data_IF_277935357628
#
_entry.id   IF_277935357628
#
_cell.length_a   1.000
_cell.length_b   1.000
_cell.length_c   1.000
_cell.angle_alpha   90.00
_cell.angle_beta   90.00
_cell.angle_gamma   90.00
#
_symmetry.space_group_name_H-M   'P 1'
#
loop_
_entity.id
_entity.type
_entity.pdbx_description
1 polymer ?
#
# COMPACT_ATOMS: atom_id res chain seq x y z
N UNK A 1 -10.23 -0.09 -16.18
CA UNK A 1 -9.07 0.82 -14.76
C UNK A 1 -8.73 -0.77 -13.99
N UNK A 2 -7.69 -0.77 -13.50
CA UNK A 2 -7.02 -1.37 -12.31
C UNK A 2 -7.83 -1.84 -11.28
N UNK A 3 -7.85 -2.47 -10.10
CA UNK A 3 -8.66 -2.39 -8.72
C UNK A 3 -7.17 -3.00 -8.03
N UNK A 4 -6.75 -2.88 -7.09
CA UNK A 4 -5.85 -3.70 -6.59
C UNK A 4 -6.16 -3.82 -5.27
N UNK A 5 -6.46 -4.42 -4.47
CA UNK A 5 -6.43 -5.18 -3.56
C UNK A 5 -5.33 -5.95 -1.93
N UNK A 6 -4.61 -5.00 -1.50
CA UNK A 6 -3.41 -5.52 -0.62
C UNK A 6 -3.57 -6.11 0.82
N UNK A 7 -3.54 -7.37 0.94
CA UNK A 7 -3.37 -7.72 2.00
C UNK A 7 -2.63 -9.14 2.56
N UNK A 8 -1.70 -8.83 2.55
CA UNK A 8 -0.06 -9.67 2.83
C UNK A 8 0.71 -9.34 3.63
N UNK A 9 1.07 -10.16 4.31
CA UNK A 9 2.22 -9.78 5.51
C UNK A 9 3.55 -9.86 4.46
N UNK A 10 4.13 -10.07 3.67
CA UNK A 10 5.21 -9.97 2.80
C UNK A 10 5.06 -10.93 1.48
N UNK A 11 6.18 -11.20 0.79
CA UNK A 11 6.46 -11.92 -0.27
C UNK A 11 6.54 -13.34 0.81
N UNK A 12 6.27 -14.32 -0.01
CA UNK A 12 6.84 -15.37 0.66
C UNK A 12 8.49 -16.17 0.50
N UNK A 13 8.57 -15.83 1.98
CA UNK A 13 10.40 -16.45 1.85
C UNK A 13 10.92 -17.74 2.08
N UNK A 14 10.91 -18.43 1.06
CA UNK A 14 11.39 -19.85 0.59
C UNK A 14 11.99 -19.59 -0.41
N UNK A 15 12.71 -20.63 -0.24
CA UNK A 15 14.04 -21.19 -1.10
C UNK A 15 13.31 -21.29 -2.66
N UNK A 16 12.27 -21.80 -2.51
CA UNK A 16 11.46 -22.06 -4.13
C UNK A 16 11.28 -20.55 -4.60
N UNK A 17 10.52 -19.95 -3.75
CA UNK A 17 10.59 -18.50 -4.38
C UNK A 17 12.20 -18.03 -4.90
N UNK A 18 12.80 -17.32 -4.26
CA UNK A 18 14.33 -17.51 -4.61
C UNK A 18 14.55 -18.12 -5.91
N UNK A 19 14.46 -19.08 -5.99
CA UNK A 19 14.72 -20.15 -7.37
C UNK A 19 14.54 -19.78 -8.21
N UNK A 20 12.85 -19.46 -8.29
CA UNK A 20 11.63 -18.96 -9.20
C UNK A 20 11.91 -17.47 -9.34
N UNK A 21 12.92 -16.17 -9.06
CA UNK A 21 13.46 -14.66 -8.89
C UNK A 21 12.06 -14.04 -8.47
N UNK A 22 11.90 -14.68 -7.08
CA UNK A 22 10.83 -13.43 -6.70
C UNK A 22 11.26 -11.83 -6.19
N UNK A 23 12.40 -11.67 -6.21
CA UNK A 23 13.27 -10.13 -6.65
C UNK A 23 12.36 -9.76 -7.88
N UNK A 24 12.63 -10.10 -9.37
CA UNK A 24 12.34 -10.11 -10.36
C UNK A 24 11.02 -9.84 -10.98
N UNK A 25 10.30 -11.22 -9.91
CA UNK A 25 8.90 -10.86 -10.53
C UNK A 25 8.29 -9.86 -9.38
N UNK A 26 8.74 -9.10 -8.27
CA UNK A 26 8.11 -7.68 -7.63
C UNK A 26 8.78 -6.65 -8.87
N UNK A 27 9.76 -6.69 -8.95
CA UNK A 27 10.82 -5.79 -9.91
C UNK A 27 9.74 -5.69 -10.95
N UNK A 28 9.59 -6.41 -11.93
CA UNK A 28 8.70 -6.68 -13.18
C UNK A 28 7.27 -6.06 -12.94
N UNK A 29 6.52 -6.81 -11.30
CA UNK A 29 5.10 -6.23 -11.56
C UNK A 29 5.43 -4.32 -11.12
N UNK A 30 6.29 -4.09 -10.76
CA UNK A 30 6.26 -2.27 -10.21
C UNK A 30 6.47 -1.77 -11.36
N UNK A 31 7.81 -2.05 -12.70
CA UNK A 31 7.34 -2.12 -13.65
C UNK A 31 6.31 -1.84 -14.53
N UNK A 32 5.83 -3.05 -15.02
CA UNK A 32 4.29 -2.97 -15.58
C UNK A 32 3.38 -1.73 -14.73
N UNK A 33 2.98 -1.68 -13.47
CA UNK A 33 2.11 -1.03 -13.25
C UNK A 33 2.68 0.69 -13.22
N UNK A 34 3.88 1.03 -13.00
CA UNK A 34 4.37 2.20 -13.60
C UNK A 34 4.58 2.31 -15.03
N UNK A 35 4.05 1.31 -15.63
CA UNK A 35 4.37 2.14 -17.77
C UNK A 35 2.42 1.67 -18.44
N UNK A 36 1.55 1.14 -17.45
CA UNK A 36 0.58 0.85 -17.76
C UNK A 36 -0.76 2.23 -17.88
N UNK A 37 -1.31 1.99 -19.04
CA UNK A 37 -1.88 3.60 -19.68
C UNK A 37 -3.47 3.55 -19.07
N UNK A 38 -3.42 2.42 -18.06
CA UNK A 38 -4.82 2.92 -17.63
C UNK A 38 -5.16 3.44 -15.89
N UNK A 39 -6.30 3.55 -15.70
CA UNK A 39 -6.38 4.01 -14.16
C UNK A 39 -6.04 2.88 -13.57
N UNK A 40 -5.31 2.92 -12.10
CA UNK A 40 -4.99 1.95 -11.32
C UNK A 40 -5.10 2.51 -9.49
N UNK A 41 -6.41 1.77 -8.70
CA UNK A 41 -6.49 2.48 -7.53
C UNK A 41 -5.97 1.16 -6.85
N UNK A 42 -5.66 1.26 -5.39
CA UNK A 42 -4.72 0.54 -4.92
C UNK A 42 -5.50 0.76 -3.02
N UNK A 43 -6.02 -0.42 -2.78
CA UNK A 43 -6.42 -0.51 -1.38
C UNK A 43 -5.99 -1.35 -1.00
N UNK A 44 -5.20 -0.94 0.52
CA UNK A 44 -4.93 -1.93 1.41
C UNK A 44 -5.89 -2.09 2.55
N UNK A 45 -6.24 -3.65 2.20
CA UNK A 45 -7.47 -3.76 3.07
C UNK A 45 -7.40 -4.41 4.55
N UNK A 46 -5.95 -4.87 4.48
CA UNK A 46 -5.80 -5.76 6.07
C UNK A 46 -3.77 -5.37 5.92
N UNK A 47 -3.17 -5.86 6.00
CA UNK A 47 -1.66 -5.82 6.12
C UNK A 47 -1.18 -5.38 4.64
N UNK A 48 -0.13 -4.94 4.51
CA UNK A 48 0.34 -3.84 3.63
C UNK A 48 2.19 -4.47 3.67
N UNK A 49 2.24 -5.85 3.47
CA UNK A 49 3.81 -6.17 3.77
C UNK A 49 5.04 -5.75 2.55
N UNK A 50 5.49 -4.97 2.81
CA UNK A 50 6.97 -4.56 2.17
C UNK A 50 7.19 -4.67 0.41
N UNK A 51 7.92 -5.89 -0.04
CA UNK A 51 8.10 -5.85 -0.95
C UNK A 51 6.44 -6.57 -2.08
N UNK A 52 5.81 -7.82 -1.08
CA UNK A 52 4.90 -8.34 -1.96
C UNK A 52 3.77 -7.14 -2.17
N UNK A 53 3.43 -6.08 -0.77
CA UNK A 53 2.82 -5.46 -0.84
C UNK A 53 2.61 -4.14 -2.09
N UNK A 54 3.98 -3.89 -2.41
CA UNK A 54 4.39 -2.40 -3.24
C UNK A 54 3.85 -3.29 -4.71
N UNK A 55 4.57 -4.32 -4.70
CA UNK A 55 4.44 -5.37 -6.15
C UNK A 55 3.05 -5.29 -7.06
N UNK A 56 1.53 -4.42 -6.61
CA UNK A 56 0.62 -4.23 -6.58
C UNK A 56 0.06 -3.00 -5.97
N UNK A 57 0.91 -2.31 -5.72
CA UNK A 57 0.59 -1.46 -4.82
C UNK A 57 1.04 0.23 -5.55
N UNK A 58 0.95 0.23 -6.70
CA UNK A 58 1.58 1.04 -7.99
C UNK A 58 0.51 1.82 -8.61
N UNK A 59 -0.63 2.37 -7.58
CA UNK A 59 -1.61 3.30 -8.06
C UNK A 59 -1.49 4.25 -8.17
N UNK A 60 -2.36 4.48 -9.13
CA UNK A 60 -2.24 6.72 -9.24
C UNK A 60 -3.05 7.22 -8.26
N UNK A 61 -4.06 6.41 -7.23
CA UNK A 61 -4.69 6.50 -5.69
C UNK A 61 -4.68 5.31 -5.37
N UNK A 62 -3.56 6.12 -3.58
CA UNK A 62 -3.74 4.45 -2.95
C UNK A 62 -4.37 4.61 -1.69
N UNK A 63 -5.05 4.20 -1.56
CA UNK A 63 -6.19 3.77 -0.49
C UNK A 63 -5.60 3.25 1.13
N UNK A 64 -6.32 3.29 1.86
CA UNK A 64 -5.81 2.26 3.26
C UNK A 64 -7.39 2.05 3.85
N UNK A 65 -7.52 1.32 4.89
CA UNK A 65 -8.88 0.93 5.39
C UNK A 65 -8.07 1.43 6.76
N UNK A 66 -9.09 2.01 7.62
CA UNK A 66 -8.71 2.80 9.03
C UNK A 66 -7.68 1.77 10.06
N UNK A 67 -7.86 0.77 10.20
CA UNK A 67 -6.94 -0.06 10.61
C UNK A 67 -5.82 -0.99 9.85
N UNK A 68 -6.07 -0.74 8.68
CA UNK A 68 -4.98 -1.24 7.79
C UNK A 68 -3.59 -0.79 8.28
N UNK A 69 -2.45 -1.77 8.10
CA UNK A 69 -0.79 -1.50 8.21
C UNK A 69 -0.55 -1.52 6.35
N UNK A 70 0.79 -0.58 6.32
CA UNK A 70 1.62 -0.69 5.26
C UNK A 70 3.03 -0.18 6.01
N UNK A 71 4.30 -1.18 6.00
CA UNK A 71 5.25 -1.00 6.11
C UNK A 71 6.19 -1.71 5.37
N UNK A 72 7.73 -1.35 5.42
CA UNK A 72 8.50 -2.18 4.68
C UNK A 72 8.92 -3.43 5.28
N UNK A 73 9.18 -3.40 6.63
CA UNK A 73 9.65 -4.76 7.03
C UNK A 73 8.36 -5.15 8.51
N UNK A 74 7.78 -5.95 9.30
CA UNK A 74 7.30 -6.47 9.65
C UNK A 74 8.11 -5.73 11.28
N UNK A 75 6.72 -5.50 12.52
CA UNK A 75 7.50 -4.48 13.86
C UNK A 75 8.33 -5.56 14.42
N UNK A 76 7.74 -6.82 14.07
CA UNK A 76 8.59 -8.02 14.82
C UNK A 76 9.87 -8.17 14.35
N UNK A 77 10.32 -8.13 12.63
CA UNK A 77 11.47 -8.26 12.28
C UNK A 77 12.53 -6.78 12.45
N UNK A 78 11.70 -5.86 12.51
CA UNK A 78 12.44 -5.00 12.98
C UNK A 78 12.93 -5.06 14.53
N UNK A 79 11.79 -5.14 15.28
CA UNK A 79 12.55 -5.29 16.66
C UNK A 79 13.83 -6.19 16.95
N UNK A 80 13.40 -7.46 16.30
CA UNK A 80 14.90 -8.26 16.14
C UNK A 80 15.73 -7.82 16.16
N UNK A 81 16.06 -6.87 15.09
CA UNK A 81 17.22 -6.06 14.20
C UNK A 81 17.81 -5.00 15.16
N UNK A 82 17.01 -4.11 15.42
CA UNK A 82 16.97 -2.98 15.96
C UNK A 82 17.35 -3.13 17.53
N UNK A 83 16.46 -3.91 17.85
CA UNK A 83 16.30 -3.87 19.52
C UNK A 83 16.92 -5.13 20.05
N UNK A 84 17.41 -6.65 19.26
CA UNK A 84 17.62 -7.58 19.64
C UNK A 84 16.73 -8.12 20.08
N UNK A 85 15.39 -8.21 20.07
CA UNK A 85 14.40 -8.95 21.11
C UNK A 85 13.29 -8.55 20.50
N UNK A 86 12.39 -9.80 20.14
CA UNK A 86 11.04 -9.74 19.37
C UNK A 86 9.88 -8.89 20.64
N UNK A 87 10.00 -8.45 21.82
CA UNK A 87 8.82 -8.05 22.79
C UNK A 87 8.90 -7.01 22.25
N UNK A 88 10.30 -6.30 21.42
CA UNK A 88 9.63 -4.50 21.12
C UNK A 88 8.96 -4.19 19.87
N UNK A 89 8.23 -5.37 19.63
CA UNK A 89 7.52 -4.93 18.71
C UNK A 89 6.37 -3.88 18.52
N UNK A 90 6.08 -3.65 19.86
CA UNK A 90 4.53 -2.25 19.72
C UNK A 90 6.13 -1.02 19.62
N UNK A 91 6.55 -0.96 20.40
CA UNK A 91 8.00 -0.08 20.40
C UNK A 91 8.48 0.40 18.99
N UNK A 92 8.77 -0.88 18.03
CA UNK A 92 9.24 -0.69 16.89
C UNK A 92 7.79 -0.38 15.69
N UNK A 93 6.93 -0.56 16.13
CA UNK A 93 5.96 -0.64 15.10
C UNK A 93 5.19 0.89 15.03
N UNK A 94 5.22 1.81 16.34
CA UNK A 94 5.56 3.55 16.66
C UNK A 94 6.52 3.54 16.35
N UNK A 95 7.45 3.32 15.72
CA UNK A 95 8.82 3.82 15.35
C UNK A 95 8.71 3.73 13.88
N UNK A 96 8.08 2.72 13.15
CA UNK A 96 7.90 2.71 11.79
C UNK A 96 6.93 3.71 11.00
N UNK A 97 6.17 4.23 12.42
CA UNK A 97 4.71 5.21 11.38
C UNK A 97 3.97 3.91 10.66
N UNK A 98 3.31 3.09 10.51
CA UNK A 98 2.97 2.23 9.79
C UNK A 98 1.80 2.10 9.83
N UNK A 99 0.58 3.01 10.21
CA UNK A 99 -0.50 3.08 10.26
C UNK A 99 -0.95 4.23 8.99
N UNK A 100 -2.40 3.72 9.00
CA UNK A 100 -3.25 4.75 7.65
C UNK A 100 -2.84 6.48 7.89
N UNK A 101 -3.24 6.56 9.39
CA UNK A 101 -2.85 7.92 9.65
C UNK A 101 -1.48 8.64 9.75
N UNK A 102 -0.80 7.96 10.05
CA UNK A 102 0.73 8.08 9.27
C UNK A 102 1.22 8.36 8.33
N UNK A 103 0.96 7.33 7.41
CA UNK A 103 0.91 7.64 5.70
C UNK A 103 0.54 8.54 5.26
N UNK A 104 -0.92 8.80 5.67
CA UNK A 104 -1.55 9.79 4.70
C UNK A 104 -0.83 11.30 5.30
N UNK A 105 -0.22 11.62 6.39
CA UNK A 105 0.88 12.95 6.82
C UNK A 105 1.84 12.31 6.01
N UNK A 106 2.29 10.90 5.81
CA UNK A 106 3.31 11.27 5.07
C UNK A 106 3.61 11.16 3.87
N UNK A 107 1.96 11.59 3.36
CA UNK A 107 1.63 11.53 1.73
C UNK A 107 2.44 10.09 1.11
N UNK A 108 2.08 9.09 1.60
CA UNK A 108 2.22 7.81 1.23
C UNK A 108 1.23 7.02 0.18
N UNK A 109 -0.15 7.14 1.46
CA UNK A 109 -1.52 7.67 0.59
C UNK A 109 -2.06 8.62 0.67
N UNK A 110 -3.31 8.12 -0.35
CA UNK A 110 -4.00 9.88 -0.96
C UNK A 110 -5.28 9.64 0.46
N UNK A 111 -5.76 8.52 1.11
CA UNK A 111 -7.05 8.57 1.46
C UNK A 111 -7.21 7.26 2.60
N UNK A 112 -7.90 7.55 3.78
CA UNK A 112 -8.44 6.61 4.80
C UNK A 112 -9.39 6.74 4.72
N UNK A 113 -9.62 5.22 4.18
CA UNK A 113 -11.62 4.72 4.37
C UNK A 113 -11.85 4.00 6.17
N UNK A 114 -12.60 5.00 6.51
CA UNK A 114 -13.06 4.60 7.96
C UNK A 114 -14.04 3.66 7.73
N UNK A 115 -13.91 2.81 9.05
CA UNK A 115 -14.03 1.09 9.49
C UNK A 115 -15.39 1.41 10.27
N UNK A 116 -16.26 0.40 10.02
CA UNK A 116 -17.26 0.12 11.27
C UNK A 116 -16.61 0.25 12.32
N UNK A 117 -17.66 0.71 13.43
CA UNK A 117 -17.13 0.60 14.90
C UNK A 117 -16.78 -0.48 15.38
N UNK A 118 -15.27 -1.00 15.91
CA UNK A 118 -14.89 -1.91 16.14
C UNK A 118 -14.34 -2.86 14.80
N UNK A 119 -14.23 -2.08 13.97
CA UNK A 119 -13.41 -2.59 12.81
C UNK A 119 -14.03 -3.18 11.30
N UNK A 120 -13.33 -3.64 10.50
CA UNK A 120 -14.33 -4.12 9.28
C UNK A 120 -15.03 -4.85 9.33
N UNK A 121 -14.53 -6.55 10.35
CA UNK A 121 -15.39 -7.80 10.11
C UNK A 121 -16.63 -7.39 11.06
N UNK A 122 -16.53 -5.95 11.88
CA UNK A 122 -18.16 -6.06 12.50
C UNK A 122 -19.17 -5.92 11.22
N UNK A 123 -18.81 -5.33 10.29
CA UNK A 123 -20.11 -5.31 9.05
C UNK A 123 -19.17 -4.64 7.57
N UNK A 124 -18.87 -6.00 7.33
CA UNK A 124 -18.64 -6.49 5.78
C UNK A 124 -19.78 -5.53 4.65
N UNK A 125 -20.90 -5.66 5.07
CA UNK A 125 -21.29 -4.93 3.42
C UNK A 125 -21.81 -3.44 3.88
N UNK A 126 -21.47 -3.25 4.68
CA UNK A 126 -20.69 -1.51 4.70
C UNK A 126 -19.42 -0.77 4.21
N UNK A 127 -18.59 -1.91 5.19
CA UNK A 127 -17.11 -2.12 4.95
C UNK A 127 -16.74 -2.01 2.99
N UNK A 128 -17.70 -2.93 2.17
CA UNK A 128 -17.48 -3.05 0.79
C UNK A 128 -18.28 -1.82 0.17
N UNK A 129 -19.48 -1.89 0.77
CA UNK A 129 -20.17 -0.67 0.21
C UNK A 129 -19.61 0.99 0.26
N UNK A 130 -18.42 1.04 1.17
CA UNK A 130 -17.87 2.44 1.34
C UNK A 130 -15.99 2.67 0.73
N UNK A 131 -15.67 0.85 0.43
CA UNK A 131 -14.93 0.87 -0.59
C UNK A 131 -15.36 1.26 -1.73
N UNK A 132 -16.34 0.67 -2.23
CA UNK A 132 -16.49 0.42 -3.82
C UNK A 132 -17.24 2.08 -3.78
N UNK A 133 -17.63 2.90 -2.88
CA UNK A 133 -18.12 4.38 -3.01
C UNK A 133 -16.52 5.31 -3.27
N UNK A 134 -15.68 4.58 -2.79
CA UNK A 134 -13.75 5.68 -2.41
C UNK A 134 -13.28 5.20 -3.84
N UNK A 135 -13.60 3.84 -4.18
CA UNK A 135 -12.81 3.68 -5.34
C UNK A 135 -13.19 3.97 -6.35
N UNK A 136 -15.15 4.24 -6.59
CA UNK A 136 -15.68 4.80 -8.03
C UNK A 136 -15.12 6.26 -7.93
N UNK A 137 -15.12 7.22 -6.45
CA UNK A 137 -15.16 8.49 -6.71
C UNK A 137 -13.43 9.20 -6.63
N UNK A 138 -12.32 7.84 -6.96
CA UNK A 138 -10.89 8.43 -7.23
C UNK A 138 -10.90 7.71 -8.82
N UNK A 139 -11.95 6.81 -9.45
CA UNK A 139 -11.34 6.72 -10.42
C UNK A 139 -11.95 7.86 -11.12
N UNK A 140 -13.49 8.53 -11.01
CA UNK A 140 -14.18 9.63 -12.27
C UNK A 140 -13.32 10.41 -12.45
N UNK A 141 -12.26 11.14 -11.51
CA UNK A 141 -10.70 12.12 -12.11
C UNK A 141 -10.06 11.57 -13.32
N UNK A 142 -9.50 10.40 -12.86
CA UNK A 142 -8.62 9.69 -13.45
C UNK A 142 -9.03 9.15 -15.03
N UNK A 143 -10.60 9.01 -15.21
CA UNK A 143 -11.33 8.65 -16.51
C UNK A 143 -10.48 9.77 -17.65
N UNK A 144 -10.59 11.28 -17.01
CA UNK A 144 -10.72 12.11 -18.16
C UNK A 144 -9.34 12.27 -18.21
N UNK A 145 -8.50 12.26 -17.59
CA UNK A 145 -6.74 12.13 -18.11
C UNK A 145 -6.62 11.17 -19.06
N UNK A 146 -5.38 11.77 -19.94
CA UNK A 146 -4.96 10.87 -21.03
C UNK A 146 -3.94 10.03 -20.60
N UNK A 147 -3.99 8.95 -21.55
CA UNK A 147 -3.17 7.50 -21.29
C UNK A 147 -2.00 7.88 -20.86
N UNK A 148 -0.85 8.16 -21.34
CA UNK A 148 0.21 8.77 -21.57
C UNK A 148 0.29 9.46 -20.75
N UNK A 149 -0.33 10.41 -19.85
CA UNK A 149 -0.38 11.13 -19.16
C UNK A 149 -0.24 10.34 -17.36
N UNK A 150 -1.22 9.57 -17.34
CA UNK A 150 -1.53 8.49 -16.34
C UNK A 150 -0.28 7.77 -15.86
N UNK A 151 0.52 7.65 -16.78
CA UNK A 151 1.82 6.94 -16.38
C UNK A 151 2.99 7.93 -15.66
N UNK A 152 3.44 9.17 -16.59
CA UNK A 152 3.56 10.05 -15.94
C UNK A 152 3.50 10.80 -14.75
N UNK A 153 2.15 11.23 -14.35
CA UNK A 153 1.75 11.49 -12.92
C UNK A 153 1.88 9.88 -11.89
N UNK A 154 1.97 9.19 -12.11
CA UNK A 154 2.60 7.82 -11.42
C UNK A 154 3.33 7.94 -11.08
N UNK A 155 4.21 8.14 -12.18
CA UNK A 155 6.18 8.63 -12.14
C UNK A 155 6.35 9.44 -11.17
N UNK A 156 5.57 10.50 -11.46
CA UNK A 156 6.20 11.82 -10.86
C UNK A 156 5.58 11.85 -9.00
N UNK A 157 4.26 11.06 -8.79
CA UNK A 157 4.35 10.85 -7.54
C UNK A 157 4.92 9.77 -6.51
N UNK A 158 5.86 8.68 -7.56
CA UNK A 158 6.53 7.79 -6.53
C UNK A 158 7.76 8.83 -6.31
N UNK A 159 8.21 9.74 -7.29
CA UNK A 159 9.24 10.56 -7.04
C UNK A 159 9.16 11.40 -5.91
N UNK A 160 8.48 11.95 -6.06
CA UNK A 160 7.95 12.76 -4.65
C UNK A 160 7.95 12.41 -3.14
N UNK A 161 7.81 11.26 -3.43
CA UNK A 161 7.61 10.24 -2.32
C UNK A 161 9.07 10.68 -1.25
N UNK A 162 8.93 11.54 0.07
CA UNK A 162 10.05 11.65 1.04
C UNK A 162 10.65 12.51 0.49
N UNK A 163 10.31 13.62 -0.57
CA UNK A 163 11.47 14.87 -0.94
C UNK A 163 10.91 15.65 0.11
N UNK A 164 9.54 15.83 0.60
CA UNK A 164 8.94 16.66 1.73
C UNK A 164 9.09 16.73 3.06
N UNK A 165 10.08 15.89 3.80
CA UNK A 165 10.31 14.78 4.67
C UNK A 165 11.78 15.89 5.50
N UNK A 166 12.55 16.18 4.93
CA UNK A 166 13.93 16.97 5.00
C UNK A 166 13.63 18.31 4.94
N UNK A 167 12.71 18.89 5.26
CA UNK A 167 12.32 20.24 5.35
C UNK A 167 11.99 20.64 6.56
#
# INVERSE_FOLDING_TARGET
>A
PIITFIDTSGAYPGIEAEERGQAEAIAKSIDVGLNVKVPIISVVIGEGGSGGAIAIGTGDSVMMLEHAIYSVISPEGCASILWRSATAAAEAAAALQLTAQDLLQLKVIDRIIEEPLGGAHRNHAEMIKRVGNQISQALKPLEAVERDLLKIRRRERFLAMGQDLAS
#
